data_IF_351951221175
#
_entry.id   IF_351951221175
#
_cell.length_a   1.000
_cell.length_b   1.000
_cell.length_c   1.000
_cell.angle_alpha   90.00
_cell.angle_beta   90.00
_cell.angle_gamma   90.00
#
_symmetry.space_group_name_H-M   'P 1'
#
loop_
_entity.id
_entity.type
_entity.pdbx_description
1 polymer ?
#
# COMPACT_ATOMS: atom_id res chain seq x y z
N UNK A 1 28.45 -15.58 8.18
CA UNK A 1 28.19 -17.28 9.09
C UNK A 1 27.16 -16.24 10.01
N UNK A 2 25.73 -15.83 9.34
CA UNK A 2 24.54 -17.36 8.96
C UNK A 2 24.08 -17.37 7.58
N UNK A 3 24.38 -18.49 6.78
CA UNK A 3 24.10 -18.48 5.85
C UNK A 3 22.58 -18.83 5.50
N UNK A 4 21.74 -18.39 4.91
CA UNK A 4 19.84 -18.97 5.17
C UNK A 4 19.74 -19.11 3.69
N UNK A 5 19.53 -19.58 2.95
CA UNK A 5 18.64 -19.86 1.65
C UNK A 5 17.49 -19.58 2.20
N UNK A 6 16.36 -18.94 1.83
CA UNK A 6 14.93 -19.07 2.12
C UNK A 6 14.33 -19.49 0.25
N UNK A 7 14.03 -20.49 0.13
CA UNK A 7 12.74 -20.91 -0.40
C UNK A 7 11.75 -19.92 0.19
N UNK A 8 10.92 -18.95 -0.42
CA UNK A 8 9.89 -18.02 0.02
C UNK A 8 8.83 -18.91 -0.50
N UNK A 9 8.67 -20.26 0.06
CA UNK A 9 7.58 -21.16 0.05
C UNK A 9 7.32 -21.66 -1.55
N UNK A 10 5.74 -21.16 -1.76
CA UNK A 10 5.35 -21.68 -3.07
C UNK A 10 5.37 -20.38 -3.61
N UNK A 11 6.02 -19.39 -3.45
CA UNK A 11 5.82 -18.24 -4.19
C UNK A 11 6.99 -18.25 -5.09
N UNK A 12 6.64 -17.83 -6.75
CA UNK A 12 7.50 -17.62 -7.44
C UNK A 12 7.48 -16.19 -8.11
N UNK A 13 8.59 -15.21 -8.24
CA UNK A 13 8.35 -13.58 -8.70
C UNK A 13 9.06 -13.38 -9.80
N UNK A 14 8.57 -13.45 -11.01
CA UNK A 14 8.90 -13.01 -12.02
C UNK A 14 9.23 -11.68 -12.37
N UNK A 15 10.52 -11.03 -13.12
CA UNK A 15 10.44 -9.57 -13.04
C UNK A 15 9.74 -9.31 -15.08
N UNK A 16 9.18 -8.48 -15.62
CA UNK A 16 9.00 -8.61 -16.91
C UNK A 16 10.10 -8.22 -17.69
N UNK A 17 11.34 -7.76 -16.75
CA UNK A 17 12.60 -7.16 -17.86
C UNK A 17 13.89 -8.73 -17.69
N UNK A 18 13.47 -10.22 -16.86
CA UNK A 18 14.40 -11.01 -16.46
C UNK A 18 14.31 -12.21 -17.69
N UNK A 19 13.15 -12.06 -18.19
CA UNK A 19 12.54 -13.43 -19.08
C UNK A 19 12.61 -13.18 -20.36
N UNK A 20 13.25 -11.59 -20.73
CA UNK A 20 13.10 -11.83 -22.11
C UNK A 20 14.90 -11.16 -22.66
N UNK A 21 15.55 -10.63 -21.62
CA UNK A 21 17.13 -10.78 -21.83
C UNK A 21 17.80 -11.93 -20.78
N UNK A 22 18.84 -12.18 -21.38
CA UNK A 22 19.93 -12.92 -20.30
C UNK A 22 20.30 -12.00 -19.06
N UNK A 23 20.57 -12.50 -18.11
CA UNK A 23 20.80 -11.39 -16.94
C UNK A 23 21.73 -11.12 -16.95
N UNK A 24 22.35 -9.50 -16.55
CA UNK A 24 23.28 -8.42 -17.03
C UNK A 24 24.11 -8.76 -15.12
N UNK A 25 25.21 -7.99 -15.47
CA UNK A 25 26.43 -8.28 -14.43
C UNK A 25 26.03 -7.48 -13.52
N UNK A 26 24.92 -6.76 -13.33
CA UNK A 26 24.69 -6.00 -11.71
C UNK A 26 23.32 -5.97 -11.63
N UNK A 27 22.23 -7.38 -11.96
CA UNK A 27 21.75 -7.78 -11.56
C UNK A 27 21.64 -8.54 -9.80
N UNK A 28 20.82 -7.88 -8.56
CA UNK A 28 21.11 -7.99 -7.20
C UNK A 28 20.55 -9.62 -7.00
N UNK A 29 21.59 -10.15 -6.18
CA UNK A 29 21.71 -11.28 -5.94
C UNK A 29 20.60 -11.84 -4.67
N UNK A 30 19.62 -12.81 -4.43
CA UNK A 30 18.75 -13.32 -3.66
C UNK A 30 17.46 -12.99 -3.56
N UNK A 31 16.56 -12.47 -4.67
CA UNK A 31 14.77 -12.72 -4.70
C UNK A 31 14.15 -13.38 -5.81
N UNK A 32 15.19 -13.72 -6.89
CA UNK A 32 14.71 -14.57 -8.26
C UNK A 32 14.86 -15.69 -8.29
N UNK A 33 14.22 -16.82 -8.09
CA UNK A 33 14.05 -18.15 -8.15
C UNK A 33 14.05 -18.27 -10.26
N UNK A 34 15.15 -18.65 -10.02
CA UNK A 34 15.54 -19.35 -12.42
C UNK A 34 14.57 -20.20 -12.63
N UNK A 35 14.24 -20.75 -11.51
CA UNK A 35 13.21 -22.29 -11.85
C UNK A 35 11.41 -22.35 -12.13
N UNK A 36 11.02 -21.34 -13.32
CA UNK A 36 9.97 -20.94 -13.42
C UNK A 36 9.09 -22.48 -13.67
N UNK A 37 8.00 -22.85 -13.03
CA UNK A 37 7.26 -24.34 -12.77
C UNK A 37 6.37 -24.14 -14.24
N UNK A 38 6.37 -25.07 -15.12
CA UNK A 38 5.37 -25.26 -16.25
C UNK A 38 3.80 -24.76 -15.84
N UNK A 39 3.34 -25.38 -14.28
CA UNK A 39 2.37 -24.96 -13.99
C UNK A 39 2.07 -24.44 -12.48
N UNK A 40 1.24 -23.27 -12.72
CA UNK A 40 0.93 -22.23 -11.19
C UNK A 40 -0.59 -22.85 -10.81
N UNK A 41 -0.98 -22.52 -9.97
CA UNK A 41 -2.35 -22.41 -9.13
C UNK A 41 -2.86 -21.09 -9.50
N UNK A 42 -2.42 -19.96 -9.33
CA UNK A 42 -2.66 -18.95 -9.62
C UNK A 42 -1.58 -18.07 -10.16
N UNK A 43 -2.07 -17.05 -11.37
CA UNK A 43 -0.80 -16.33 -11.67
C UNK A 43 -1.64 -14.75 -11.36
N UNK A 44 -0.19 -14.07 -10.30
CA UNK A 44 -0.64 -12.59 -10.49
C UNK A 44 -0.23 -11.60 -11.00
N UNK A 45 -0.81 -10.47 -11.95
CA UNK A 45 0.32 -10.02 -12.69
C UNK A 45 -0.44 -8.11 -11.96
N UNK A 46 0.93 -7.80 -11.52
CA UNK A 46 1.08 -7.05 -10.63
C UNK A 46 1.46 -7.53 -9.21
N UNK A 47 3.04 -7.15 -8.78
CA UNK A 47 3.41 -7.49 -7.62
C UNK A 47 3.50 -5.86 -6.53
N UNK A 48 2.25 -5.38 -6.53
CA UNK A 48 2.22 -4.15 -6.20
C UNK A 48 1.56 -4.29 -4.61
N UNK A 49 0.63 -3.69 -4.03
CA UNK A 49 -0.19 -3.54 -2.71
C UNK A 49 -1.05 -4.96 -2.27
N UNK A 50 -2.43 -4.59 -3.67
CA UNK A 50 -3.11 -6.21 -3.45
C UNK A 50 -2.43 -7.36 -3.81
N UNK A 51 -1.21 -7.57 -5.07
CA UNK A 51 -0.62 -8.16 -5.50
C UNK A 51 0.35 -9.25 -4.36
N UNK A 52 0.83 -8.46 -3.55
CA UNK A 52 1.37 -8.52 -2.32
C UNK A 52 0.76 -9.40 -1.67
N UNK A 53 -0.37 -8.86 -1.37
CA UNK A 53 -1.25 -9.58 -0.17
C UNK A 53 -1.58 -10.42 -0.69
N UNK A 54 -2.28 -10.70 -1.78
CA UNK A 54 -3.09 -12.10 -2.64
C UNK A 54 -1.66 -13.21 -2.69
N UNK A 55 -0.81 -12.51 -3.13
CA UNK A 55 0.24 -13.93 -3.44
C UNK A 55 0.76 -14.53 -1.81
N UNK A 56 0.54 -13.74 -0.69
CA UNK A 56 0.59 -14.03 0.57
C UNK A 56 -0.37 -15.00 1.15
N UNK A 57 -1.39 -14.85 0.93
CA UNK A 57 -2.48 -14.95 1.50
C UNK A 57 -2.82 -16.68 0.74
N UNK A 58 -2.16 -16.51 -0.64
CA UNK A 58 -3.05 -17.51 -1.36
C UNK A 58 -1.51 -18.56 -0.98
N UNK A 59 -0.75 -18.16 -0.63
CA UNK A 59 0.57 -19.34 0.03
C UNK A 59 0.36 -19.71 1.28
N UNK A 60 -0.67 -19.41 1.73
CA UNK A 60 -0.79 -20.21 3.61
C UNK A 60 -1.51 -21.31 3.33
N UNK A 61 -2.37 -21.94 2.13
CA UNK A 61 -3.04 -22.67 1.54
C UNK A 61 -2.00 -23.36 0.66
N UNK A 62 -0.62 -23.26 0.66
CA UNK A 62 0.18 -24.34 -0.15
C UNK A 62 -0.04 -24.16 -1.44
N UNK A 63 -0.90 -23.20 -1.64
CA UNK A 63 -0.73 -22.88 -3.27
C UNK A 63 0.17 -22.46 -3.81
N UNK A 64 0.84 -22.87 -5.07
CA UNK A 64 1.36 -22.28 -5.95
C UNK A 64 1.23 -21.05 -6.98
N UNK A 65 2.30 -19.75 -6.28
CA UNK A 65 1.84 -18.51 -6.81
C UNK A 65 3.42 -17.90 -7.82
N UNK A 66 2.75 -17.30 -8.91
CA UNK A 66 3.11 -16.83 -9.24
C UNK A 66 2.66 -15.25 -9.78
N UNK A 67 3.76 -14.36 -9.16
CA UNK A 67 3.71 -13.02 -9.78
C UNK A 67 4.41 -12.17 -10.47
N UNK A 68 4.03 -11.44 -11.44
CA UNK A 68 4.72 -11.10 -12.74
C UNK A 68 4.67 -9.34 -12.32
N UNK A 69 5.47 -8.55 -12.29
CA UNK A 69 6.06 -7.39 -11.74
C UNK A 69 7.04 -6.99 -13.09
N UNK A 70 6.65 -5.49 -13.25
CA UNK A 70 7.10 -5.47 -14.18
C UNK A 70 8.28 -4.07 -13.65
N UNK A 71 8.39 -3.51 -12.78
CA UNK A 71 9.46 -2.94 -11.88
C UNK A 71 10.52 -3.64 -11.37
N UNK A 72 11.14 -3.89 -10.68
CA UNK A 72 12.42 -3.99 -10.04
C UNK A 72 11.83 -4.21 -8.35
N UNK A 73 13.35 -4.85 -7.38
CA UNK A 73 13.05 -5.05 -6.16
C UNK A 73 12.60 -2.96 -5.74
N UNK A 74 11.77 -3.03 -4.56
CA UNK A 74 11.82 -1.65 -3.78
C UNK A 74 13.31 -0.97 -3.04
N UNK A 75 14.02 -2.82 -2.94
CA UNK A 75 15.09 -2.52 -1.79
C UNK A 75 15.93 -1.82 -3.08
N UNK A 76 16.55 -1.37 -4.14
CA UNK A 76 17.13 -1.46 -5.15
C UNK A 76 17.10 0.84 -4.87
N UNK A 77 15.83 1.57 -4.15
CA UNK A 77 15.69 2.76 -4.17
C UNK A 77 15.41 2.67 -2.65
N UNK A 78 16.53 2.90 -1.41
CA UNK A 78 16.70 3.77 0.03
C UNK A 78 15.43 4.29 -0.45
N UNK A 79 14.86 5.37 -0.63
CA UNK A 79 13.81 6.07 -0.73
C UNK A 79 12.42 5.36 -0.52
N UNK A 80 12.68 4.22 -0.85
CA UNK A 80 11.47 2.88 -0.49
C UNK A 80 11.26 2.81 1.03
N UNK A 81 11.94 2.77 1.74
CA UNK A 81 12.17 2.20 3.07
C UNK A 81 12.39 3.62 3.97
N UNK A 82 12.75 5.09 3.58
CA UNK A 82 12.80 6.27 4.49
C UNK A 82 10.89 7.02 4.04
N UNK A 83 10.20 6.81 5.09
CA UNK A 83 9.21 7.65 5.28
C UNK A 83 9.19 8.90 4.73
N UNK A 84 10.35 10.22 5.19
CA UNK A 84 10.30 11.22 4.73
C UNK A 84 11.56 11.43 3.29
N UNK A 85 11.29 10.16 2.56
CA UNK A 85 12.00 10.40 1.25
C UNK A 85 10.96 9.94 0.21
N UNK A 86 9.64 9.76 0.62
CA UNK A 86 8.69 8.87 -0.35
C UNK A 86 8.34 10.12 -1.75
N UNK A 87 8.70 11.48 -1.40
CA UNK A 87 8.68 12.34 -2.78
C UNK A 87 9.82 12.53 -3.37
N UNK A 88 10.86 11.88 -3.20
CA UNK A 88 11.70 11.50 -4.50
C UNK A 88 11.76 10.46 -5.26
N UNK A 89 10.59 9.53 -4.84
CA UNK A 89 10.11 8.84 -5.93
C UNK A 89 9.63 9.29 -6.97
N UNK A 90 9.22 10.45 -6.96
CA UNK A 90 8.18 11.10 -7.53
C UNK A 90 8.96 10.62 -8.76
N UNK A 91 8.52 10.49 -10.49
CA UNK A 91 9.34 10.75 -11.78
C UNK A 91 10.57 9.92 -11.39
N UNK A 92 11.04 8.75 -10.49
CA UNK A 92 12.24 8.52 -10.80
C UNK A 92 11.88 6.99 -11.35
N UNK A 93 12.77 6.19 -11.33
CA UNK A 93 13.17 4.99 -12.49
C UNK A 93 11.81 4.03 -11.17
N UNK A 94 11.43 4.26 -10.26
CA UNK A 94 10.00 3.83 -9.35
C UNK A 94 8.95 3.75 -9.82
N UNK A 95 8.84 4.53 -10.80
CA UNK A 95 7.34 5.68 -10.92
C UNK A 95 7.46 5.21 -12.58
N UNK A 96 6.23 4.84 -12.93
CA UNK A 96 5.26 4.78 -14.21
C UNK A 96 5.55 5.93 -14.78
N UNK A 97 5.44 7.56 -13.78
CA UNK A 97 4.83 8.52 -14.42
C UNK A 97 4.17 8.86 -15.35
N UNK A 98 2.91 8.47 -15.47
CA UNK A 98 1.63 8.72 -16.25
C UNK A 98 1.53 10.00 -16.10
N UNK A 99 0.73 10.42 -17.01
CA UNK A 99 0.23 11.19 -17.82
C UNK A 99 -1.27 11.27 -18.31
N UNK A 100 -2.48 12.02 -17.93
CA UNK A 100 -3.71 12.60 -18.11
C UNK A 100 -3.40 12.76 -19.78
N UNK A 101 -4.17 12.66 -20.77
CA UNK A 101 -4.77 13.35 -21.51
C UNK A 101 -4.87 14.79 -21.48
N UNK A 102 -4.84 15.75 -22.68
CA UNK A 102 -5.04 17.43 -21.97
C UNK A 102 -6.61 17.30 -21.37
N UNK A 103 -6.79 18.20 -20.00
CA UNK A 103 -8.22 17.83 -19.80
C UNK A 103 -8.52 19.64 -20.40
N UNK A 104 -10.14 19.45 -20.96
CA UNK A 104 -10.88 20.20 -21.30
C UNK A 104 -11.59 21.04 -20.05
N UNK A 105 -11.44 20.58 -19.69
CA UNK A 105 -12.48 21.49 -18.17
C UNK A 105 -12.04 21.48 -16.35
N UNK A 106 -10.23 21.11 -16.92
CA UNK A 106 -9.83 21.19 -15.54
C UNK A 106 -8.11 21.28 -15.99
N UNK A 107 -7.32 21.35 -14.53
CA UNK A 107 -5.59 21.26 -14.78
C UNK A 107 -5.38 22.26 -15.39
N UNK A 108 -5.82 23.51 -15.93
CA UNK A 108 -5.37 25.04 -16.74
C UNK A 108 -4.78 25.38 -16.33
N UNK A 109 -3.94 25.60 -14.77
CA UNK A 109 -2.43 25.79 -14.58
C UNK A 109 -1.30 24.44 -14.75
N UNK A 110 -1.57 23.03 -15.46
CA UNK A 110 -1.08 22.23 -15.64
C UNK A 110 0.10 22.38 -16.85
N UNK A 111 1.04 22.25 -16.77
CA UNK A 111 2.15 22.02 -18.26
C UNK A 111 0.94 21.17 -19.37
N UNK A 112 0.45 21.66 -20.41
CA UNK A 112 0.06 21.23 -21.49
C UNK A 112 -1.33 21.05 -20.83
N UNK A 113 -2.18 21.10 -19.46
CA UNK A 113 -3.44 20.65 -19.25
C UNK A 113 -2.89 19.08 -19.13
N UNK A 114 -1.92 18.58 -18.83
CA UNK A 114 -2.01 17.14 -18.27
C UNK A 114 -1.98 17.31 -16.76
N UNK A 115 -2.42 16.65 -16.33
CA UNK A 115 -2.25 15.64 -14.80
C UNK A 115 -1.08 14.69 -14.63
N UNK A 116 -0.21 14.64 -13.87
CA UNK A 116 1.34 14.03 -13.50
C UNK A 116 0.00 13.11 -12.55
N UNK A 117 0.44 11.74 -13.07
CA UNK A 117 -0.31 10.88 -12.05
C UNK A 117 0.98 9.84 -11.83
N UNK A 118 1.52 9.52 -10.05
CA UNK A 118 2.23 9.14 -9.57
C UNK A 118 1.91 7.08 -9.55
N UNK A 119 2.37 6.23 -10.05
CA UNK A 119 2.23 4.81 -10.00
C UNK A 119 3.38 4.01 -9.90
N UNK A 120 3.36 2.93 -8.74
CA UNK A 120 4.38 2.50 -8.30
C UNK A 120 5.09 1.63 -9.62
N UNK A 121 6.27 1.48 -9.69
CA UNK A 121 6.66 0.77 -11.09
C UNK A 121 7.62 -0.14 -10.05
N UNK A 122 7.90 -1.25 -9.02
CA UNK A 122 8.15 -1.94 -8.43
C UNK A 122 7.67 -3.27 -7.24
N UNK A 123 8.56 -4.33 -6.32
CA UNK A 123 7.16 -4.85 -5.52
C UNK A 123 6.91 -3.55 -4.85
N UNK A 124 5.93 -4.29 -4.01
CA UNK A 124 4.61 -3.13 -3.38
C UNK A 124 4.38 -2.43 -3.65
N UNK A 125 4.13 -1.69 -5.38
CA UNK A 125 4.29 -0.89 -6.20
C UNK A 125 3.92 0.75 -5.56
N UNK A 126 2.46 1.19 -5.81
CA UNK A 126 2.12 2.66 -4.93
C UNK A 126 2.71 2.44 -3.50
N UNK A 127 1.89 1.31 -2.72
CA UNK A 127 2.60 0.82 -1.73
C UNK A 127 3.62 1.21 -0.73
N UNK A 128 4.78 0.75 -1.49
CA UNK A 128 6.21 1.23 -1.20
C UNK A 128 6.83 2.47 -1.81
N UNK A 129 5.78 3.24 -2.39
CA UNK A 129 6.00 4.51 -3.09
C UNK A 129 4.97 6.01 -2.35
N UNK A 130 3.88 5.34 -1.53
CA UNK A 130 3.05 6.35 -0.80
C UNK A 130 3.59 7.40 0.20
N UNK A 131 2.62 8.17 0.58
CA UNK A 131 2.81 8.86 1.98
C UNK A 131 2.74 8.43 3.21
N UNK A 132 2.39 7.10 3.19
CA UNK A 132 2.24 6.27 4.35
C UNK A 132 0.85 6.51 5.56
N UNK A 133 0.00 7.74 4.62
CA UNK A 133 -1.77 7.64 5.33
C UNK A 133 -1.92 6.46 5.24
N UNK A 134 -2.95 5.96 6.22
CA UNK A 134 -4.22 5.14 6.60
C UNK A 134 -5.34 5.49 6.60
N UNK A 135 -6.31 5.62 5.30
CA UNK A 135 -7.46 6.30 6.25
C UNK A 135 -8.08 5.04 4.95
N UNK A 136 -9.28 4.21 5.90
CA UNK A 136 -10.06 3.34 4.63
C UNK A 136 -11.03 3.71 3.82
N UNK A 137 -11.81 5.17 4.28
CA UNK A 137 -13.22 5.97 3.72
C UNK A 137 -14.38 5.46 4.47
N UNK A 138 -15.50 6.10 4.09
CA UNK A 138 -16.10 6.80 4.66
C UNK A 138 -17.05 5.15 4.96
N UNK A 139 -18.19 5.00 6.09
CA UNK A 139 -19.45 3.82 5.79
C UNK A 139 -19.83 3.80 4.77
N UNK A 140 -20.38 4.94 4.02
CA UNK A 140 -21.36 5.44 3.25
C UNK A 140 -20.41 4.70 1.99
N UNK A 141 -19.18 5.37 1.29
CA UNK A 141 -18.75 4.38 0.13
C UNK A 141 -18.87 2.84 0.10
N UNK A 142 -18.63 1.95 0.81
CA UNK A 142 -18.91 0.50 1.18
C UNK A 142 -20.16 0.34 1.33
N UNK A 143 -21.00 0.86 1.91
CA UNK A 143 -22.48 0.77 1.71
C UNK A 143 -23.50 0.89 0.28
N UNK A 144 -22.69 2.27 -0.11
CA UNK A 144 -22.89 2.84 -1.75
C UNK A 144 -22.83 1.00 -2.58
N UNK A 145 -21.25 0.53 -2.40
CA UNK A 145 -20.87 -0.78 -3.66
C UNK A 145 -22.11 -1.46 -3.23
N UNK A 146 -22.68 -2.07 -2.08
CA UNK A 146 -22.93 -3.22 -1.90
C UNK A 146 -24.78 -2.69 -2.52
N UNK A 147 -25.24 -2.07 -2.24
CA UNK A 147 -26.24 -1.16 -2.69
C UNK A 147 -26.38 -1.13 -4.89
N UNK A 148 -25.03 -0.69 -4.75
CA UNK A 148 -24.69 -1.00 -6.38
C UNK A 148 -24.88 -2.51 -6.88
N UNK A 149 -24.64 -3.02 -6.02
CA UNK A 149 -24.89 -4.42 -6.07
C UNK A 149 -23.59 -5.74 -5.95
N UNK A 150 -22.93 -4.52 -5.19
CA UNK A 150 -21.33 -5.70 -5.12
C UNK A 150 -21.95 -6.17 -3.24
N UNK A 151 -22.24 -7.65 -3.55
CA UNK A 151 -22.80 -8.14 -2.62
C UNK A 151 -21.48 -8.29 -1.88
N UNK A 152 -21.52 -8.40 -0.38
CA UNK A 152 -20.45 -8.93 0.21
C UNK A 152 -19.30 -7.44 0.64
N UNK A 153 -19.61 -6.60 0.52
CA UNK A 153 -18.64 -4.81 0.32
C UNK A 153 -19.07 -4.10 1.06
N UNK A 154 -20.63 -4.47 2.07
CA UNK A 154 -21.04 -3.38 3.03
C UNK A 154 -20.21 -3.23 3.73
N UNK A 155 -20.18 -1.58 4.76
CA UNK A 155 -19.39 -1.38 6.01
C UNK A 155 -19.08 -2.72 6.56
N UNK A 156 -20.04 -3.29 7.46
CA UNK A 156 -20.54 -4.22 8.20
C UNK A 156 -19.51 -5.71 8.12
N UNK A 157 -19.64 -5.93 6.56
CA UNK A 157 -19.04 -6.89 6.11
C UNK A 157 -17.51 -6.64 5.47
N UNK A 158 -16.60 -5.73 5.50
CA UNK A 158 -15.41 -5.34 5.60
C UNK A 158 -14.70 -4.65 6.42
N UNK A 159 -15.73 -4.25 7.43
CA UNK A 159 -14.62 -4.26 8.97
C UNK A 159 -13.87 -5.24 9.33
N UNK A 160 -14.66 -6.43 9.59
CA UNK A 160 -13.14 -7.18 10.22
C UNK A 160 -12.43 -7.58 9.42
N UNK A 161 -12.03 -7.58 7.88
CA UNK A 161 -11.01 -7.67 6.77
C UNK A 161 -10.12 -6.38 7.25
N UNK A 162 -10.74 -5.18 7.38
CA UNK A 162 -9.38 -3.62 7.33
C UNK A 162 -9.07 -4.18 9.31
N UNK A 163 -9.48 -4.85 9.77
CA UNK A 163 -8.85 -4.99 11.23
C UNK A 163 -7.98 -6.13 11.36
N UNK A 164 -8.61 -7.19 10.59
CA UNK A 164 -7.55 -8.09 10.41
C UNK A 164 -6.06 -8.01 9.66
N UNK A 165 -6.17 -6.65 8.73
CA UNK A 165 -4.82 -6.61 7.82
C UNK A 165 -4.33 -5.71 8.86
N UNK A 166 -5.13 -4.84 9.85
CA UNK A 166 -4.30 -3.58 10.80
C UNK A 166 -3.56 -4.33 12.09
N UNK A 167 -2.71 -3.48 12.95
CA UNK A 167 -1.89 -3.43 13.98
C UNK A 167 -1.78 -2.04 14.43
N UNK A 168 -3.07 -2.04 15.18
CA UNK A 168 -3.28 -0.32 15.95
C UNK A 168 -2.06 -0.63 17.08
N UNK A 169 -0.88 0.07 17.04
CA UNK A 169 -0.24 0.87 18.43
C UNK A 169 -0.85 2.32 18.74
N UNK A 170 -1.57 2.99 18.70
CA UNK A 170 -2.30 4.18 18.76
C UNK A 170 -2.34 3.69 20.14
N UNK A 171 -2.36 4.18 21.52
CA UNK A 171 -3.01 3.86 22.99
C UNK A 171 -4.77 4.60 23.08
N UNK A 172 -4.50 5.48 22.85
CA UNK A 172 -5.57 6.21 22.55
C UNK A 172 -7.20 5.57 21.76
N UNK A 173 -6.88 4.46 21.06
CA UNK A 173 -7.67 3.34 20.31
C UNK A 173 -7.73 1.82 20.87
N UNK A 174 -7.06 1.49 21.78
CA UNK A 174 -6.97 0.58 22.68
C UNK A 174 -8.09 -0.11 22.86
N UNK A 175 -9.08 -1.47 22.51
CA UNK A 175 -10.10 -1.65 22.38
C UNK A 175 -11.12 -1.21 21.83
N UNK A 176 -10.89 -0.38 20.99
CA UNK A 176 -11.66 0.23 20.12
C UNK A 176 -12.39 -0.88 19.12
N UNK A 177 -13.95 -0.96 19.02
CA UNK A 177 -14.84 -1.98 18.21
C UNK A 177 -13.99 -1.92 16.49
N UNK A 178 -13.44 -0.78 16.24
CA UNK A 178 -13.10 -0.43 14.36
C UNK A 178 -11.73 -0.84 14.07
N UNK A 179 -10.66 -0.72 15.30
CA UNK A 179 -9.36 -1.34 15.02
C UNK A 179 -9.00 -2.70 15.43
N UNK A 180 -8.07 -2.81 14.74
CA UNK A 180 -7.39 -4.38 14.14
C UNK A 180 -6.22 -4.18 15.67
N UNK A 181 -5.92 -5.13 15.77
CA UNK A 181 -4.35 -4.99 16.69
C UNK A 181 -3.84 -6.65 16.55
N UNK A 182 -3.70 -7.07 15.97
CA UNK A 182 -2.65 -8.47 15.59
C UNK A 182 -2.67 -8.46 13.79
N UNK A 183 -3.04 -7.55 13.17
CA UNK A 183 -2.57 -7.63 11.63
C UNK A 183 -1.01 -7.53 11.21
N UNK A 184 -0.82 -7.33 9.68
CA UNK A 184 1.03 -7.23 9.62
C UNK A 184 0.99 -5.45 8.96
N UNK A 185 0.30 -5.06 9.29
CA UNK A 185 0.35 -3.52 9.09
C UNK A 185 0.21 -2.82 10.37
N UNK A 186 1.14 -2.53 10.81
CA UNK A 186 1.21 -1.55 12.08
C UNK A 186 1.22 -0.23 11.89
N UNK A 187 -0.31 0.36 12.25
CA UNK A 187 -0.51 1.78 12.51
C UNK A 187 -0.26 2.51 13.99
N UNK A 188 0.96 3.39 13.22
CA UNK A 188 1.27 4.59 14.32
C UNK A 188 0.31 5.64 14.40
N UNK A 189 0.32 6.41 15.09
CA UNK A 189 0.45 7.72 15.20
C UNK A 189 1.69 8.46 14.93
N UNK A 190 0.94 9.86 13.57
CA UNK A 190 1.81 10.31 13.23
C UNK A 190 2.81 11.33 14.45
N UNK A 191 4.12 11.56 14.68
CA UNK A 191 4.65 12.82 16.06
C UNK A 191 4.23 14.17 15.31
N UNK A 192 3.37 14.57 16.51
CA UNK A 192 2.52 15.82 16.54
C UNK A 192 3.67 16.86 16.38
N UNK A 193 3.47 17.67 15.56
CA UNK A 193 4.17 19.21 15.77
C UNK A 193 3.33 20.37 16.08
N UNK A 194 4.15 21.74 16.18
CA UNK A 194 3.12 22.68 16.74
C UNK A 194 2.26 23.00 16.02
N UNK A 195 2.33 23.02 14.92
CA UNK A 195 2.07 23.54 13.91
C UNK A 195 0.01 23.36 13.67
N UNK A 196 0.43 21.54 13.69
CA UNK A 196 -0.61 20.59 13.95
C UNK A 196 -1.61 20.86 14.84
N UNK A 197 -0.91 21.27 16.00
CA UNK A 197 -1.58 21.36 17.79
C UNK A 197 -2.09 22.65 17.18
N UNK A 198 -1.58 24.06 16.74
CA UNK A 198 -2.62 24.98 16.40
C UNK A 198 -3.67 24.99 15.79
N UNK A 199 -3.67 23.88 14.36
CA UNK A 199 -4.67 23.52 13.65
C UNK A 199 -5.77 23.01 14.13
N UNK A 200 -5.41 21.87 15.13
CA UNK A 200 -6.42 21.57 15.99
C UNK A 200 -7.50 22.25 16.63
N UNK A 201 -6.26 22.72 17.39
CA UNK A 201 -7.12 24.03 18.46
C UNK A 201 -7.76 24.74 17.57
N UNK A 202 -7.49 25.59 16.48
CA UNK A 202 -8.79 26.41 15.47
C UNK A 202 -9.91 25.82 15.48
N UNK A 203 -9.34 24.55 14.80
CA UNK A 203 -10.31 23.72 14.20
C UNK A 203 -11.59 23.27 15.10
N UNK A 204 -11.10 22.89 16.60
CA UNK A 204 -11.91 22.97 17.64
C UNK A 204 -12.59 24.17 18.28
N UNK A 205 -12.10 25.04 17.54
CA UNK A 205 -12.90 27.09 18.07
C UNK A 205 -14.04 27.42 17.14
N UNK A 206 -13.98 26.51 16.07
CA UNK A 206 -15.41 26.28 14.90
C UNK A 206 -16.04 24.98 15.29
N UNK A 207 -15.97 24.16 16.03
CA UNK A 207 -16.69 23.06 16.51
C UNK A 207 -16.32 21.19 16.09
N UNK A 208 -15.01 21.45 15.32
CA UNK A 208 -14.52 20.16 15.01
C UNK A 208 -14.19 19.12 15.83
N UNK A 209 -14.70 18.42 16.53
CA UNK A 209 -13.96 17.38 17.66
C UNK A 209 -13.12 16.42 16.82
N UNK A 210 -12.07 16.28 17.59
CA UNK A 210 -11.25 15.13 17.17
C UNK A 210 -11.82 14.03 17.34
N UNK A 211 -11.31 13.33 16.52
CA UNK A 211 -12.31 11.82 15.90
C UNK A 211 -11.12 10.65 15.56
N UNK A 212 -11.53 9.68 15.41
CA UNK A 212 -10.66 8.87 14.79
C UNK A 212 -11.52 8.43 13.53
N UNK A 213 -10.39 9.16 12.23
CA UNK A 213 -11.19 8.58 10.96
C UNK A 213 -11.23 7.23 10.23
N UNK A 214 -11.01 6.63 11.36
CA UNK A 214 -11.19 4.89 10.60
C UNK A 214 -12.11 4.55 11.55
N UNK A 215 -12.54 5.22 12.90
CA UNK A 215 -14.03 4.42 13.92
C UNK A 215 -15.43 5.05 13.69
N UNK A 216 -15.96 5.34 14.20
CA UNK A 216 -17.23 5.85 14.25
C UNK A 216 -17.53 6.71 13.31
N UNK A 217 -17.22 7.54 12.92
CA UNK A 217 -17.32 8.95 12.30
C UNK A 217 -16.26 9.23 12.01
N UNK A 218 -15.77 9.76 10.36
CA UNK A 218 -14.55 10.60 9.68
C UNK A 218 -14.92 12.00 9.49
N UNK A 219 -16.00 12.81 10.08
CA UNK A 219 -16.02 13.78 10.03
C UNK A 219 -15.01 14.64 11.48
N UNK A 220 -14.35 15.33 11.36
CA UNK A 220 -13.45 15.64 12.78
C UNK A 220 -12.22 15.98 12.16
N UNK A 221 -11.34 16.47 13.21
CA UNK A 221 -9.30 16.62 13.51
C UNK A 221 -9.29 15.21 13.43
N UNK A 222 -7.95 14.97 13.03
CA UNK A 222 -7.29 13.67 13.41
C UNK A 222 -5.76 13.96 14.05
N UNK A 223 -4.90 13.06 14.83
CA UNK A 223 -3.94 13.07 14.40
C UNK A 223 -3.64 12.35 13.37
N UNK A 224 -2.95 12.36 12.32
CA UNK A 224 -3.06 11.02 10.89
C UNK A 224 -2.07 9.75 11.33
N UNK A 225 -3.09 9.07 11.35
CA UNK A 225 -2.47 7.67 11.10
C UNK A 225 -1.92 7.21 9.96
N UNK A 226 -0.22 6.85 10.05
CA UNK A 226 0.67 6.35 9.62
C UNK A 226 0.60 4.59 9.07
N UNK A 227 0.55 4.08 8.49
CA UNK A 227 1.31 2.76 8.03
C UNK A 227 2.68 2.59 8.31
N UNK A 228 3.02 1.74 9.20
CA UNK A 228 4.54 1.03 8.91
C UNK A 228 4.47 0.16 7.53
N UNK A 229 5.93 0.88 7.17
CA UNK A 229 6.07 -0.45 5.66
C UNK A 229 6.69 -1.78 5.77
N UNK A 230 5.73 -2.33 5.64
CA UNK A 230 5.93 -3.71 6.11
C UNK A 230 5.53 -4.24 4.66
N UNK A 231 6.06 -4.09 3.62
CA UNK A 231 5.42 -4.75 2.31
C UNK A 231 6.96 -5.26 1.68
N UNK A 232 7.74 -6.25 2.84
CA UNK A 232 8.87 -7.65 2.39
C UNK A 232 8.19 -8.82 2.95
N UNK A 233 7.61 -9.36 1.81
CA UNK A 233 6.87 -10.99 2.13
C UNK A 233 7.94 -11.49 2.90
N UNK A 234 7.95 -11.79 4.11
CA UNK A 234 8.76 -12.56 4.82
C UNK A 234 8.12 -14.19 4.55
#
# INVERSE_FOLDING_TARGET
>A
MFLGHSLLGNITIATYLQNVLPPGPKDPPGVFDRSLRRYYDYIIVGGGSAGSLLASRLTEDKASVLVLEAGGSDLENEATVIPGAWATLLRSKQDWNYHSVPQKHSSFAMEDKKIYLASGKMLGGSGSMNGLLMVRGSRHDFNEWARQGCKGWSYKEVLPYFKMIEKTEIPALKGSPYRGTKGNIVVTPQKSTTLEYFYRKAASEIGYRSVDCNGYSEIGTINSDFNGKVFTAK
#
